data_IF_008498125117
#
_entry.id   IF_008498125117
#
_cell.length_a   1.000
_cell.length_b   1.000
_cell.length_c   1.000
_cell.angle_alpha   90.00
_cell.angle_beta   90.00
_cell.angle_gamma   90.00
#
_symmetry.space_group_name_H-M   'P 1'
#
loop_
_entity.id
_entity.type
_entity.pdbx_description
1 polymer ?
#
# COMPACT_ATOMS: atom_id res chain seq x y z
N UNK A 1 -10.78 26.00 -2.95
CA UNK A 1 -12.28 25.15 -1.86
C UNK A 1 -11.28 23.28 -2.23
N UNK A 2 -10.94 23.04 -1.13
CA UNK A 2 -10.64 21.28 -0.59
C UNK A 2 -12.09 20.64 -0.51
N UNK A 3 -12.52 20.16 -1.60
CA UNK A 3 -14.10 19.16 -1.61
C UNK A 3 -13.46 18.06 -0.46
N UNK A 4 -13.62 17.71 0.84
CA UNK A 4 -13.64 16.38 1.68
C UNK A 4 -14.60 15.77 0.61
N UNK A 5 -13.58 14.30 -0.01
CA UNK A 5 -14.35 12.86 -0.56
C UNK A 5 -14.32 11.95 0.49
N UNK A 6 -15.99 11.50 1.11
CA UNK A 6 -15.88 10.68 2.32
C UNK A 6 -15.86 9.46 1.43
N UNK A 7 -14.97 8.71 1.65
CA UNK A 7 -15.44 6.94 0.92
C UNK A 7 -15.69 6.09 2.24
N UNK A 8 -17.28 5.35 1.88
CA UNK A 8 -17.94 4.80 2.61
C UNK A 8 -18.56 3.04 2.15
N UNK A 9 -18.41 2.38 3.04
CA UNK A 9 -19.00 1.15 2.66
C UNK A 9 -20.17 0.98 2.83
N UNK A 10 -20.80 0.04 1.87
CA UNK A 10 -22.68 0.44 1.37
C UNK A 10 -23.00 -1.29 0.88
N UNK A 11 -23.82 -1.44 1.88
CA UNK A 11 -23.82 -3.42 1.65
C UNK A 11 -25.30 -3.08 1.03
N UNK A 12 -25.48 -4.07 -0.09
CA UNK A 12 -26.10 -3.89 -0.69
C UNK A 12 -26.96 -5.38 -1.17
N UNK A 13 -28.49 -5.83 -1.63
CA UNK A 13 -28.58 -7.04 -1.72
C UNK A 13 -27.57 -7.51 -3.18
N UNK A 14 -27.13 -7.15 -3.48
CA UNK A 14 -26.32 -7.66 -4.61
C UNK A 14 -24.85 -7.79 -4.75
N UNK A 15 -24.35 -7.61 -3.46
CA UNK A 15 -22.47 -7.15 -2.89
C UNK A 15 -22.62 -6.06 -2.05
N UNK A 16 -21.33 -6.01 -1.66
CA UNK A 16 -20.83 -4.76 -1.28
C UNK A 16 -20.47 -3.91 -1.93
N UNK A 17 -20.70 -2.50 -2.17
CA UNK A 17 -19.61 -1.48 -2.90
C UNK A 17 -19.29 -0.50 -1.91
N UNK A 18 -18.06 0.43 -2.53
CA UNK A 18 -17.24 1.08 -1.81
C UNK A 18 -17.55 2.62 -2.59
N UNK A 19 -18.71 3.29 -2.12
CA UNK A 19 -19.09 4.95 -2.16
C UNK A 19 -18.12 6.07 -2.46
N UNK A 20 -17.94 6.49 -3.42
CA UNK A 20 -17.39 7.59 -3.00
C UNK A 20 -18.19 9.31 -3.13
N UNK A 21 -18.44 10.31 -1.80
CA UNK A 21 -19.19 11.36 -2.22
C UNK A 21 -18.01 12.34 -2.49
N UNK A 22 -18.25 13.25 -3.50
CA UNK A 22 -17.69 14.19 -3.56
C UNK A 22 -18.49 15.23 -4.80
N UNK A 23 -18.02 16.61 -5.07
CA UNK A 23 -18.76 17.20 -5.29
C UNK A 23 -18.36 17.77 -7.36
N UNK A 24 -17.71 16.78 -7.76
CA UNK A 24 -16.70 16.74 -8.99
C UNK A 24 -17.61 16.15 -10.42
N UNK A 25 -18.38 17.10 -11.03
CA UNK A 25 -18.77 15.92 -12.15
C UNK A 25 -18.32 14.77 -12.62
N UNK A 26 -17.33 14.29 -12.57
CA UNK A 26 -16.11 13.46 -13.32
C UNK A 26 -15.70 12.28 -12.10
N UNK A 27 -16.75 12.26 -11.03
CA UNK A 27 -16.02 11.30 -10.22
C UNK A 27 -16.75 9.76 -10.51
N UNK A 28 -15.93 9.04 -9.70
CA UNK A 28 -15.98 7.56 -9.78
C UNK A 28 -17.33 7.80 -8.47
N UNK A 29 -18.23 7.02 -8.80
CA UNK A 29 -19.58 6.98 -7.98
C UNK A 29 -19.24 5.66 -7.16
N UNK A 30 -19.25 4.62 -7.77
CA UNK A 30 -18.75 3.88 -6.59
C UNK A 30 -18.06 2.62 -7.55
N UNK A 31 -17.58 1.57 -6.77
CA UNK A 31 -17.01 0.65 -6.88
C UNK A 31 -17.40 -1.35 -6.29
N UNK A 32 -17.38 -1.91 -6.88
CA UNK A 32 -17.68 -3.26 -6.38
C UNK A 32 -16.30 -3.54 -5.92
N UNK A 33 -16.43 -4.06 -4.37
CA UNK A 33 -15.16 -4.25 -3.50
C UNK A 33 -14.69 -5.25 -4.05
N UNK A 34 -15.35 -6.57 -4.76
CA UNK A 34 -14.12 -7.30 -5.35
C UNK A 34 -13.30 -7.08 -6.64
N UNK A 35 -13.48 -5.78 -7.06
CA UNK A 35 -13.39 -5.03 -8.33
C UNK A 35 -12.26 -4.38 -7.94
N UNK A 36 -12.12 -4.06 -6.57
CA UNK A 36 -10.64 -3.23 -6.22
C UNK A 36 -9.49 -4.07 -5.10
N UNK A 37 -8.25 -3.62 -5.89
CA UNK A 37 -7.03 -4.23 -5.47
C UNK A 37 -6.77 -3.25 -3.48
N UNK A 38 -6.52 -3.63 -2.78
CA UNK A 38 -6.23 -2.51 -1.36
C UNK A 38 -4.58 -2.74 -1.18
N UNK A 39 -3.86 -1.56 -1.56
CA UNK A 39 -2.82 -1.73 -1.54
C UNK A 39 -1.89 -1.17 -0.08
N UNK A 40 -1.59 -2.19 0.41
CA UNK A 40 -1.29 -1.50 2.50
C UNK A 40 -0.42 -0.63 2.49
N UNK A 41 -0.76 0.40 3.43
CA UNK A 41 -0.30 1.85 3.49
C UNK A 41 1.22 1.62 4.15
N UNK A 42 2.11 2.41 3.90
CA UNK A 42 3.52 2.56 4.51
C UNK A 42 3.93 2.06 5.80
N UNK A 43 3.05 2.31 6.70
CA UNK A 43 3.16 1.75 8.07
C UNK A 43 2.72 0.36 8.05
N UNK A 44 1.55 -0.18 7.25
CA UNK A 44 1.38 -1.46 6.85
C UNK A 44 2.59 -2.31 6.91
N UNK A 45 3.06 -1.86 5.84
CA UNK A 45 4.51 -2.44 5.14
C UNK A 45 5.70 -2.62 6.41
N UNK A 46 6.01 -1.52 6.89
CA UNK A 46 7.06 -1.41 8.06
C UNK A 46 6.84 -2.16 8.95
N UNK A 47 5.79 -2.32 8.99
CA UNK A 47 5.18 -3.46 10.28
C UNK A 47 5.21 -4.81 10.05
N UNK A 48 4.92 -4.59 8.80
CA UNK A 48 5.09 -6.52 7.93
C UNK A 48 6.36 -6.99 8.14
N UNK A 49 7.51 -6.15 7.99
CA UNK A 49 8.75 -5.68 7.89
C UNK A 49 9.51 -6.47 9.53
N UNK A 50 8.62 -5.91 10.13
CA UNK A 50 9.29 -5.98 11.80
C UNK A 50 10.45 -5.18 12.10
N UNK A 51 11.45 -6.35 13.23
CA UNK A 51 12.57 -6.29 13.23
C UNK A 51 13.92 -6.13 12.02
N UNK A 52 13.27 -6.92 11.37
CA UNK A 52 14.23 -7.11 10.15
C UNK A 52 14.11 -5.53 9.41
N UNK A 53 13.71 -4.68 9.66
CA UNK A 53 13.70 -3.16 8.86
C UNK A 53 14.91 -2.67 9.66
N UNK A 54 15.62 -2.46 8.75
CA UNK A 54 16.88 -1.78 9.24
C UNK A 54 16.70 -0.08 8.89
N UNK A 55 16.45 0.37 7.42
CA UNK A 55 16.43 1.68 7.36
C UNK A 55 15.59 1.63 5.59
N UNK A 56 15.35 2.85 5.54
CA UNK A 56 15.12 3.17 3.60
C UNK A 56 16.25 4.08 3.56
N UNK A 57 16.80 3.61 2.63
CA UNK A 57 18.42 4.43 1.93
C UNK A 57 17.62 5.28 0.57
N UNK A 58 17.99 6.58 0.44
CA UNK A 58 17.56 7.65 -0.87
C UNK A 58 19.05 6.90 -2.10
N UNK A 59 18.80 6.43 -2.73
CA UNK A 59 20.01 6.50 -3.65
C UNK A 59 19.44 7.24 -5.39
N UNK A 60 20.31 8.77 -5.58
CA UNK A 60 19.94 9.27 -6.39
C UNK A 60 18.27 9.53 -6.23
N UNK A 61 17.64 9.00 -7.76
CA UNK A 61 16.21 9.57 -7.41
C UNK A 61 15.27 8.48 -7.20
N UNK A 62 15.98 7.05 -6.56
CA UNK A 62 15.29 6.17 -6.58
C UNK A 62 15.53 5.65 -4.72
N UNK A 63 14.93 4.51 -4.40
CA UNK A 63 14.77 4.49 -2.94
C UNK A 63 14.96 2.75 -3.14
N UNK A 64 15.76 2.54 -1.80
CA UNK A 64 15.95 1.09 -1.17
C UNK A 64 15.47 0.72 0.10
N UNK A 65 15.32 -0.49 0.46
CA UNK A 65 14.66 -0.49 1.77
C UNK A 65 16.16 -1.89 2.21
N UNK A 66 16.82 -1.57 3.24
CA UNK A 66 17.24 -2.48 4.15
C UNK A 66 16.97 -3.50 4.96
N UNK A 67 16.99 -5.01 4.88
CA UNK A 67 16.51 -5.74 5.84
C UNK A 67 17.76 -6.77 5.93
N UNK A 68 17.65 -6.57 7.58
CA UNK A 68 19.03 -7.31 8.24
C UNK A 68 20.22 -7.00 7.33
N UNK A 69 20.47 -6.03 7.38
CA UNK A 69 21.97 -5.17 6.62
C UNK A 69 22.04 -5.77 5.04
N UNK A 70 21.08 -6.42 4.76
CA UNK A 70 21.05 -6.43 3.72
C UNK A 70 19.97 -5.35 2.58
N UNK A 71 20.66 -4.47 0.96
CA UNK A 71 19.50 -3.63 0.79
C UNK A 71 18.73 -4.78 -0.30
N UNK A 72 17.89 -4.42 -0.33
CA UNK A 72 16.95 -4.58 -1.33
C UNK A 72 17.07 -3.97 -2.78
N UNK A 73 15.86 -4.06 -3.92
CA UNK A 73 15.52 -3.57 -5.31
C UNK A 73 15.50 -2.37 -4.84
N UNK A 74 16.27 -1.47 -6.08
CA UNK A 74 15.96 -0.02 -6.08
C UNK A 74 14.87 -0.06 -6.69
N UNK A 75 13.55 1.10 -6.05
CA UNK A 75 12.45 1.64 -6.65
C UNK A 75 11.95 2.79 -6.65
N UNK A 76 11.56 3.09 -7.54
CA UNK A 76 10.90 5.13 -7.81
C UNK A 76 10.73 5.64 -6.65
N UNK A 77 9.50 4.85 -5.69
CA UNK A 77 9.11 5.60 -4.64
C UNK A 77 9.37 4.25 -3.38
N UNK A 78 9.61 5.05 -2.01
CA UNK A 78 9.72 4.64 -0.59
C UNK A 78 8.24 3.72 -0.87
N UNK A 79 7.23 3.76 -1.05
CA UNK A 79 6.41 2.39 -0.90
C UNK A 79 6.18 1.33 -1.88
N UNK A 80 6.99 1.79 -2.98
CA UNK A 80 7.41 0.61 -4.02
C UNK A 80 8.46 0.02 -3.29
N UNK A 81 9.47 0.56 -2.73
CA UNK A 81 10.77 -0.35 -1.92
C UNK A 81 10.51 -1.16 -1.08
N UNK A 82 9.37 -0.72 -0.13
CA UNK A 82 8.95 -1.23 1.09
C UNK A 82 8.09 -2.70 0.94
N UNK A 83 6.88 -2.57 -0.33
CA UNK A 83 6.50 -3.26 -0.91
C UNK A 83 7.41 -4.65 -1.65
N UNK A 84 8.56 -3.97 -1.90
CA UNK A 84 9.51 -4.84 -2.77
C UNK A 84 10.13 -5.77 -1.70
N UNK A 85 10.62 -5.13 -0.35
CA UNK A 85 10.92 -5.82 0.25
C UNK A 85 10.21 -6.74 1.48
N UNK A 86 8.83 -6.74 1.58
CA UNK A 86 7.88 -7.21 2.06
C UNK A 86 7.87 -8.66 0.96
N UNK A 87 7.50 -8.32 -0.30
CA UNK A 87 7.36 -9.50 -1.37
C UNK A 87 8.75 -10.49 -0.83
N UNK A 88 9.52 -9.88 -1.24
CA UNK A 88 11.14 -10.78 -0.91
C UNK A 88 10.87 -11.42 0.00
N UNK A 89 10.74 -11.04 1.46
CA UNK A 89 10.63 -11.61 3.00
C UNK A 89 9.46 -12.58 2.81
N UNK A 90 8.33 -12.51 2.21
CA UNK A 90 7.21 -13.48 1.44
C UNK A 90 7.72 -14.82 0.49
N UNK A 91 8.97 -14.14 -0.41
CA UNK A 91 9.13 -15.42 -0.88
C UNK A 91 10.48 -16.32 -0.01
N UNK A 92 11.01 -15.42 0.33
CA UNK A 92 12.35 -16.32 1.14
C UNK A 92 12.04 -16.78 2.52
N UNK A 93 10.55 -16.79 2.59
CA UNK A 93 9.33 -18.02 3.65
C UNK A 93 10.04 -17.45 5.00
N UNK A 94 10.63 -16.08 5.28
CA UNK A 94 10.65 -15.75 6.41
C UNK A 94 9.47 -14.97 7.46
N UNK A 95 8.22 -15.72 7.36
CA UNK A 95 7.19 -14.99 8.29
C UNK A 95 7.68 -14.68 9.49
N UNK A 96 7.49 -13.46 9.89
CA UNK A 96 7.65 -12.80 11.17
C UNK A 96 6.60 -13.39 12.01
N UNK A 97 6.42 -13.59 13.24
CA UNK A 97 5.84 -14.10 14.13
C UNK A 97 5.00 -12.91 15.13
#
# INVERSE_FOLDING_TARGET
MLSDMIVGIHELPRGTVIGFNGTTEWALDDIERDEAIWLPREDQLRAMLGDAFDRLERDGDAYRVVVNGQADVLAATPEDAYGAAVLQQLRTGQPQV
#
